data_IF_951221245802
#
_entry.id   IF_951221245802
#
_cell.length_a   1.000
_cell.length_b   1.000
_cell.length_c   1.000
_cell.angle_alpha   90.00
_cell.angle_beta   90.00
_cell.angle_gamma   90.00
#
_symmetry.space_group_name_H-M   'P 1'
#
loop_
_entity.id
_entity.type
_entity.pdbx_description
1 polymer ?
#
# COMPACT_ATOMS: atom_id res chain seq x y z
N UNK A 1 -17.92 -4.87 -4.79
CA UNK A 1 -16.64 -4.09 -5.60
C UNK A 1 -16.30 -5.65 -6.27
N UNK A 2 -15.86 -5.61 -7.55
CA UNK A 2 -15.57 -6.50 -8.05
C UNK A 2 -13.90 -6.67 -7.91
N UNK A 3 -13.12 -7.66 -8.30
CA UNK A 3 -11.63 -7.76 -7.82
C UNK A 3 -10.59 -6.98 -8.96
N UNK A 4 -11.24 -6.26 -9.76
CA UNK A 4 -10.49 -5.13 -10.49
C UNK A 4 -11.20 -3.97 -10.48
N UNK A 5 -11.62 -3.76 -9.47
CA UNK A 5 -12.15 -2.48 -9.29
C UNK A 5 -11.62 -2.17 -7.67
N UNK A 6 -11.45 -3.25 -6.89
CA UNK A 6 -10.45 -2.97 -5.56
C UNK A 6 -9.02 -3.20 -6.05
N UNK A 7 -8.32 -3.79 -7.14
CA UNK A 7 -6.95 -3.71 -7.67
C UNK A 7 -7.34 -2.04 -8.37
N UNK A 8 -7.51 -1.72 -8.91
CA UNK A 8 -7.80 -0.28 -9.54
C UNK A 8 -7.85 0.52 -7.98
N UNK A 9 -8.22 0.26 -7.19
CA UNK A 9 -8.57 1.63 -5.59
C UNK A 9 -7.32 1.37 -5.05
N UNK A 10 -6.75 0.30 -4.89
CA UNK A 10 -5.68 0.20 -4.19
C UNK A 10 -4.33 0.87 -5.06
N UNK A 11 -4.09 0.72 -6.30
CA UNK A 11 -3.18 1.28 -6.93
C UNK A 11 -3.65 2.96 -6.75
N UNK A 12 -4.93 3.24 -7.22
CA UNK A 12 -5.20 4.67 -6.95
C UNK A 12 -4.70 5.37 -5.69
N UNK A 13 -4.86 4.48 -4.49
CA UNK A 13 -4.58 4.51 -2.88
C UNK A 13 -2.78 4.79 -3.44
N UNK A 14 -2.07 4.04 -3.51
CA UNK A 14 -0.76 4.16 -3.46
C UNK A 14 -0.30 5.12 -3.93
N UNK A 15 -0.85 5.95 -5.21
CA UNK A 15 -0.25 6.74 -6.13
C UNK A 15 -0.74 8.14 -5.03
N UNK A 16 -1.80 8.35 -4.69
CA UNK A 16 -2.38 9.32 -3.54
C UNK A 16 -1.68 9.51 -2.57
N UNK A 17 -1.27 8.12 -1.87
CA UNK A 17 -0.15 8.12 -0.58
C UNK A 17 1.19 8.42 -1.11
N UNK A 18 1.69 8.44 -2.08
CA UNK A 18 3.18 8.94 -2.70
C UNK A 18 2.77 10.17 -2.91
N UNK A 19 2.05 10.91 -3.24
CA UNK A 19 2.01 12.13 -3.73
C UNK A 19 2.44 13.27 -2.32
N UNK A 20 1.43 12.32 -0.97
CA UNK A 20 1.31 13.13 -0.22
C UNK A 20 2.68 12.42 1.04
N UNK A 21 3.33 11.60 0.10
CA UNK A 21 4.64 10.80 1.54
C UNK A 21 5.41 12.05 2.09
N UNK A 22 5.68 13.12 1.59
CA UNK A 22 6.70 14.24 2.52
C UNK A 22 5.25 14.57 3.84
N UNK A 23 4.48 14.92 2.70
CA UNK A 23 3.58 15.30 4.40
C UNK A 23 3.07 14.21 5.69
N UNK A 24 2.93 13.03 5.02
CA UNK A 24 2.77 11.77 6.39
C UNK A 24 3.98 11.75 6.45
N UNK A 25 5.23 11.72 5.80
CA UNK A 25 6.63 11.90 7.07
C UNK A 25 7.16 12.58 8.15
N UNK A 26 5.58 13.71 8.33
CA UNK A 26 5.65 14.90 9.72
C UNK A 26 4.79 14.58 10.24
N UNK A 27 4.14 13.46 9.99
CA UNK A 27 2.98 13.15 11.36
C UNK A 27 3.16 12.71 12.67
N UNK A 28 4.22 11.35 12.20
CA UNK A 28 4.89 10.77 13.36
C UNK A 28 5.92 11.41 14.08
N UNK A 29 5.64 11.75 15.07
CA UNK A 29 6.47 12.48 16.03
C UNK A 29 7.08 12.58 16.66
N UNK A 30 7.21 10.90 17.66
CA UNK A 30 7.15 10.65 19.00
C UNK A 30 7.53 9.48 18.86
N UNK A 31 8.56 8.72 19.99
CA UNK A 31 8.88 10.14 20.31
C UNK A 31 10.45 11.17 20.04
N UNK A 32 11.28 10.07 18.97
CA UNK A 32 11.79 11.00 17.92
C UNK A 32 11.15 10.99 16.57
N UNK A 33 11.18 12.26 15.69
CA UNK A 33 10.59 12.43 14.27
C UNK A 33 11.89 11.32 13.67
N UNK A 34 11.82 10.19 13.23
CA UNK A 34 12.48 9.44 11.56
C UNK A 34 12.45 10.23 10.60
N UNK A 35 11.26 10.52 10.35
CA UNK A 35 10.87 11.35 9.43
C UNK A 35 10.29 10.22 8.07
N UNK A 36 9.92 9.26 8.68
CA UNK A 36 9.45 7.95 8.04
C UNK A 36 8.33 7.01 7.47
N UNK A 37 7.60 7.80 8.31
CA UNK A 37 5.84 7.00 8.34
C UNK A 37 5.84 7.01 6.88
N UNK A 38 5.29 8.23 6.38
CA UNK A 38 5.15 8.33 4.48
C UNK A 38 5.90 6.73 4.05
N UNK A 39 7.34 6.91 4.13
CA UNK A 39 7.92 6.04 3.24
C UNK A 39 7.83 4.79 3.31
N UNK A 40 7.60 4.19 5.14
CA UNK A 40 7.03 3.18 5.30
C UNK A 40 5.78 2.37 4.46
N UNK A 41 4.68 3.36 4.86
CA UNK A 41 3.45 3.21 4.07
C UNK A 41 3.56 3.00 2.58
N UNK A 42 4.42 3.55 2.03
CA UNK A 42 4.59 4.11 0.21
C UNK A 42 5.10 2.27 0.20
N UNK A 43 5.95 2.17 1.17
CA UNK A 43 6.66 0.53 0.83
C UNK A 43 5.88 -0.40 0.82
N UNK A 44 5.31 -0.27 1.91
CA UNK A 44 3.92 -1.51 2.47
C UNK A 44 3.08 -1.49 1.19
N UNK A 45 2.46 -0.20 0.56
CA UNK A 45 1.71 -0.44 -0.98
C UNK A 45 2.21 -0.75 -2.01
N UNK A 46 3.61 -0.52 -1.96
CA UNK A 46 4.65 -1.05 -3.31
C UNK A 46 4.64 -2.58 -3.06
N UNK A 47 4.57 -2.98 -1.96
CA UNK A 47 4.72 -4.42 -1.75
C UNK A 47 3.60 -4.98 -2.06
N UNK A 48 2.27 -4.24 -1.69
CA UNK A 48 1.06 -4.97 -1.82
C UNK A 48 0.73 -5.07 -3.12
N UNK A 49 0.79 -3.83 -4.26
CA UNK A 49 1.19 -3.51 -5.67
C UNK A 49 1.84 -4.57 -6.16
N UNK A 50 2.89 -4.84 -5.98
CA UNK A 50 3.67 -5.90 -6.40
C UNK A 50 3.38 -7.63 -6.55
N UNK A 51 2.27 -8.14 -5.18
CA UNK A 51 1.94 -8.91 -5.01
C UNK A 51 0.51 -8.90 -5.95
N UNK A 52 -0.33 -8.31 -6.08
CA UNK A 52 -1.05 -7.86 -6.98
C UNK A 52 -0.64 -8.59 -8.57
N UNK A 53 -0.06 -7.88 -8.92
CA UNK A 53 0.42 -7.93 -10.44
C UNK A 53 0.96 -9.43 -10.98
N UNK A 54 1.33 -10.08 -9.51
CA UNK A 54 1.72 -11.71 -9.63
C UNK A 54 0.37 -12.72 -9.41
N UNK A 55 -0.53 -12.05 -8.66
CA UNK A 55 -1.89 -13.06 -8.93
C UNK A 55 -3.07 -12.15 -9.41
N UNK A 56 -3.02 -12.35 -10.98
CA UNK A 56 -4.57 -11.99 -11.31
C UNK A 56 -5.39 -13.33 -11.08
N UNK A 57 -7.01 -12.70 -10.49
CA UNK A 57 -7.99 -13.75 -10.54
C UNK A 57 -8.85 -13.20 -9.26
N UNK A 58 -9.38 -13.93 -9.48
CA UNK A 58 -10.98 -13.37 -8.03
C UNK A 58 -10.79 -12.42 -6.98
N UNK A 59 -12.03 -12.18 -6.24
CA UNK A 59 -12.00 -11.69 -4.94
C UNK A 59 -10.95 -11.80 -3.84
N UNK A 60 -11.02 -13.65 -4.01
CA UNK A 60 -10.44 -14.49 -2.93
C UNK A 60 -8.77 -14.10 -2.92
N UNK A 61 -8.03 -14.68 -4.12
CA UNK A 61 -7.03 -14.26 -4.56
C UNK A 61 -6.52 -12.74 -4.45
N UNK A 62 -7.25 -12.01 -4.81
CA UNK A 62 -7.19 -10.76 -4.50
C UNK A 62 -7.07 -10.41 -3.37
N UNK A 63 -7.93 -10.56 -2.19
CA UNK A 63 -7.71 -10.86 -0.80
C UNK A 63 -6.30 -11.12 -0.15
N UNK A 64 -6.00 -11.83 -0.62
CA UNK A 64 -4.91 -12.79 -0.69
C UNK A 64 -3.73 -12.62 -0.62
N UNK A 65 -3.29 -11.54 -1.74
CA UNK A 65 -2.21 -11.47 -2.15
C UNK A 65 -2.25 -9.75 -1.61
N UNK A 66 -3.04 -9.21 -1.22
CA UNK A 66 -3.08 -7.72 -0.70
C UNK A 66 -2.68 -8.31 1.27
N UNK A 67 -3.46 -8.95 1.33
CA UNK A 67 -2.95 -9.81 3.03
C UNK A 67 -1.23 -9.80 3.26
N UNK A 68 -0.82 -10.28 2.39
CA UNK A 68 0.03 -11.31 1.89
C UNK A 68 1.48 -9.57 1.71
N UNK A 69 1.13 -9.26 0.40
CA UNK A 69 1.94 -7.97 0.46
C UNK A 69 2.07 -6.95 1.12
N UNK A 70 0.98 -7.14 2.33
CA UNK A 70 0.71 -5.84 3.60
C UNK A 70 1.87 -6.70 4.66
N UNK A 71 2.10 -7.66 4.85
CA UNK A 71 2.90 -8.30 5.58
C UNK A 71 4.29 -8.70 5.39
N UNK A 72 4.53 -8.53 4.35
CA UNK A 72 6.20 -8.95 3.64
C UNK A 72 6.91 -7.91 3.19
N UNK A 73 6.12 -6.49 3.48
CA UNK A 73 6.99 -5.53 2.82
C UNK A 73 8.03 -4.97 3.97
#
# INVERSE_FOLDING_TARGET
MGPDALRHTLVTYRNTLKRHQADLNKLNVYPVPDGDTGTNMARTLDAVVAELDKRPGELEETCNAISHGSLMG
#
